data_IF_797404650512
#
_entry.id   IF_797404650512
#
_cell.length_a   1.000
_cell.length_b   1.000
_cell.length_c   1.000
_cell.angle_alpha   90.00
_cell.angle_beta   90.00
_cell.angle_gamma   90.00
#
_symmetry.space_group_name_H-M   'P 1'
#
loop_
_entity.id
_entity.type
_entity.pdbx_description
1 polymer ?
#
# COMPACT_ATOMS: atom_id res chain seq x y z
N UNK A 1 -8.58 21.00 -16.14
CA UNK A 1 -7.79 19.80 -15.59
C UNK A 1 -7.74 18.95 -16.62
N UNK A 2 -5.98 19.04 -17.30
CA UNK A 2 -5.77 17.86 -18.01
C UNK A 2 -5.88 16.34 -17.14
N UNK A 3 -6.55 15.24 -17.59
CA UNK A 3 -6.72 14.11 -16.81
C UNK A 3 -5.57 13.40 -17.59
N UNK A 4 -4.09 13.16 -17.02
CA UNK A 4 -3.21 12.38 -16.96
C UNK A 4 -4.15 10.42 -16.93
N UNK A 5 -4.05 10.37 -18.19
CA UNK A 5 -4.53 8.79 -18.30
C UNK A 5 -3.50 8.04 -18.64
N UNK A 6 -3.15 7.13 -17.47
CA UNK A 6 -1.50 5.99 -18.12
C UNK A 6 -2.67 4.95 -18.32
N UNK A 7 -1.87 4.12 -19.16
CA UNK A 7 -2.40 2.79 -19.53
C UNK A 7 -1.32 1.71 -19.18
N UNK A 8 -1.95 0.88 -18.29
CA UNK A 8 -0.58 -0.46 -18.42
C UNK A 8 -1.01 -1.52 -18.63
N UNK A 9 -0.02 -2.80 -18.76
CA UNK A 9 -0.74 -3.38 -19.71
C UNK A 9 -0.65 -4.77 -18.21
N UNK A 10 -1.79 -5.39 -18.50
CA UNK A 10 -2.09 -6.65 -17.57
C UNK A 10 -1.30 -7.50 -18.43
N UNK A 11 -0.89 -8.36 -17.30
CA UNK A 11 0.29 -9.29 -17.14
C UNK A 11 -0.22 -10.77 -16.82
N UNK A 12 0.43 -12.07 -17.16
CA UNK A 12 -0.49 -13.35 -16.01
C UNK A 12 1.17 -14.03 -15.73
N UNK A 13 1.24 -14.44 -14.72
CA UNK A 13 2.62 -15.34 -14.52
C UNK A 13 1.75 -16.66 -14.78
N UNK A 14 2.91 -17.45 -14.52
CA UNK A 14 3.13 -18.88 -14.53
C UNK A 14 1.60 -19.81 -13.87
N UNK A 15 1.58 -19.55 -13.19
CA UNK A 15 0.02 -20.17 -12.47
C UNK A 15 -0.76 -18.98 -13.31
N UNK A 16 -0.94 -18.72 -13.31
CA UNK A 16 -2.03 -17.75 -14.47
C UNK A 16 -2.84 -16.20 -13.87
N UNK A 17 -2.24 -16.23 -12.93
CA UNK A 17 -3.24 -14.89 -12.44
C UNK A 17 -2.60 -13.83 -12.78
N UNK A 18 -3.49 -12.79 -13.12
CA UNK A 18 -3.09 -11.46 -13.64
C UNK A 18 -2.90 -10.38 -12.56
N UNK A 19 -1.49 -9.41 -13.11
CA UNK A 19 -0.87 -8.58 -12.39
C UNK A 19 -0.87 -7.30 -13.39
N UNK A 20 -0.55 -6.39 -12.78
CA UNK A 20 0.24 -4.91 -13.71
C UNK A 20 1.76 -4.65 -13.17
N UNK A 21 2.59 -4.43 -13.70
CA UNK A 21 3.71 -3.45 -13.07
C UNK A 21 3.30 -1.76 -13.00
N UNK A 22 3.74 -1.64 -11.56
CA UNK A 22 3.89 0.14 -11.28
C UNK A 22 4.28 0.46 -12.03
N UNK A 23 3.92 1.29 -12.97
CA UNK A 23 5.17 2.57 -14.17
C UNK A 23 6.41 3.17 -13.15
N UNK A 24 7.36 3.50 -13.77
CA UNK A 24 8.56 3.74 -13.27
C UNK A 24 8.13 5.17 -12.55
N UNK A 25 7.48 5.85 -12.99
CA UNK A 25 7.16 7.61 -13.24
C UNK A 25 6.24 7.53 -12.16
N UNK A 26 5.54 6.97 -11.49
CA UNK A 26 4.81 6.69 -10.75
C UNK A 26 5.16 6.26 -9.13
N UNK A 27 6.15 5.26 -9.22
CA UNK A 27 6.97 5.03 -8.27
C UNK A 27 7.86 6.04 -8.24
N UNK A 28 8.33 7.23 -8.80
CA UNK A 28 9.85 7.68 -8.86
C UNK A 28 8.56 9.39 -7.60
N UNK A 29 7.09 9.17 -8.64
CA UNK A 29 6.68 10.47 -7.94
C UNK A 29 5.84 10.02 -7.00
N UNK A 30 5.46 8.56 -6.21
CA UNK A 30 4.95 8.48 -5.13
C UNK A 30 6.05 8.52 -3.98
N UNK A 31 6.98 8.27 -4.78
CA UNK A 31 8.49 7.85 -3.89
C UNK A 31 7.88 6.29 -2.93
N UNK A 32 7.19 5.36 -4.31
CA UNK A 32 7.08 3.93 -3.94
C UNK A 32 8.64 3.12 -4.48
N UNK A 33 8.82 2.03 -3.10
CA UNK A 33 9.90 1.28 -3.43
C UNK A 33 9.29 -0.06 -3.24
N UNK A 34 9.61 -1.82 -3.69
CA UNK A 34 9.51 -2.46 -3.09
C UNK A 34 9.30 -3.09 -2.09
N UNK A 35 8.67 -3.54 -1.43
CA UNK A 35 8.27 -3.53 0.37
C UNK A 35 7.67 -2.59 0.61
N UNK A 36 7.28 -1.48 -0.04
CA UNK A 36 6.42 -0.66 0.80
C UNK A 36 4.69 -1.21 1.26
N UNK A 37 4.36 -0.86 2.27
CA UNK A 37 2.91 -1.13 2.51
C UNK A 37 2.59 -0.25 1.83
N UNK A 38 1.00 -0.85 1.53
CA UNK A 38 -0.60 -0.11 0.32
C UNK A 38 -1.51 -0.81 0.87
N UNK A 39 -2.55 0.27 1.09
CA UNK A 39 -3.52 0.05 1.37
C UNK A 39 -4.16 -0.75 0.31
N UNK A 40 -5.28 -1.53 -0.18
CA UNK A 40 -6.51 -1.19 -1.15
C UNK A 40 -7.66 -0.79 -0.79
N UNK A 41 -8.47 0.50 -1.35
CA UNK A 41 -9.47 1.33 -1.27
C UNK A 41 -10.60 1.31 -2.44
N UNK A 42 -11.63 0.47 -2.21
CA UNK A 42 -12.52 0.29 -3.36
C UNK A 42 -13.69 1.35 -3.21
N UNK A 43 -13.19 2.28 -4.92
CA UNK A 43 -14.21 3.47 -4.45
C UNK A 43 -15.43 3.49 -4.67
N UNK A 44 -16.36 2.07 -5.16
CA UNK A 44 -17.55 1.84 -5.35
C UNK A 44 -18.06 2.18 -6.73
N UNK A 45 -17.67 2.02 -8.01
CA UNK A 45 -17.49 2.76 -8.75
C UNK A 45 -16.84 1.74 -10.12
N UNK A 46 -16.10 0.66 -9.69
CA UNK A 46 -15.41 -0.35 -10.37
C UNK A 46 -13.73 -0.09 -10.27
N UNK A 47 -13.38 1.78 -9.97
CA UNK A 47 -12.08 1.55 -9.78
C UNK A 47 -11.38 1.54 -8.11
N UNK A 48 -10.28 0.87 -8.21
CA UNK A 48 -9.12 1.22 -6.85
C UNK A 48 -8.42 2.45 -6.34
N UNK A 49 -8.02 2.36 -5.50
CA UNK A 49 -7.17 3.13 -5.40
C UNK A 49 -6.29 2.82 -4.54
N UNK A 50 -5.11 2.47 -4.72
CA UNK A 50 -3.59 2.15 -3.87
C UNK A 50 -3.26 3.45 -3.49
N UNK A 51 -2.84 3.14 -2.14
CA UNK A 51 -2.44 4.84 -1.19
C UNK A 51 -1.79 3.73 -0.30
N UNK A 52 0.06 4.59 -0.48
CA UNK A 52 0.96 4.27 0.25
C UNK A 52 0.47 4.36 1.97
N UNK A 53 0.94 3.55 2.61
CA UNK A 53 1.00 3.85 4.38
C UNK A 53 2.18 3.89 5.23
N UNK A 54 2.59 3.91 6.11
CA UNK A 54 3.42 3.86 7.17
C UNK A 54 3.71 2.46 7.34
N UNK A 55 4.66 1.76 7.92
CA UNK A 55 4.55 0.50 8.73
C UNK A 55 4.03 0.22 10.01
N UNK A 56 3.57 1.49 10.51
CA UNK A 56 2.87 1.76 11.91
C UNK A 56 1.60 1.43 11.81
N UNK A 57 0.81 2.28 10.25
CA UNK A 57 -0.68 2.05 9.96
C UNK A 57 -0.74 0.33 9.54
N UNK A 58 0.07 0.39 8.81
CA UNK A 58 0.33 -1.28 8.49
C UNK A 58 -0.09 -2.21 9.66
N UNK A 59 0.97 -2.09 10.37
CA UNK A 59 0.87 -2.60 11.80
C UNK A 59 -0.42 -2.47 12.54
N UNK A 60 -1.13 -1.22 12.41
CA UNK A 60 -2.13 -1.03 13.18
C UNK A 60 -3.45 -2.23 12.62
N UNK A 61 -3.62 -1.97 11.55
CA UNK A 61 -4.44 -2.63 10.69
C UNK A 61 -4.47 -3.87 10.84
N UNK A 62 -3.07 -4.34 10.93
CA UNK A 62 -2.71 -6.43 11.32
C UNK A 62 -3.32 -6.40 12.56
N UNK A 63 -2.97 -5.60 13.85
CA UNK A 63 -3.30 -5.52 14.89
C UNK A 63 -4.98 -6.18 15.43
N UNK A 64 -5.88 -5.37 14.58
CA UNK A 64 -7.00 -6.01 15.02
C UNK A 64 -7.48 -7.60 14.79
N UNK A 65 -6.82 -8.28 14.42
CA UNK A 65 -6.84 -9.77 13.33
C UNK A 65 -5.97 -10.46 14.21
N UNK A 66 -5.04 -9.83 14.33
CA UNK A 66 -3.87 -10.73 15.32
C UNK A 66 -3.17 -10.06 16.92
N UNK A 67 -3.62 -10.99 17.63
CA UNK A 67 -3.12 -10.69 18.97
C UNK A 67 -1.71 -10.10 19.23
N UNK A 68 -0.88 -11.07 18.80
CA UNK A 68 0.67 -11.23 18.27
C UNK A 68 0.68 -9.46 18.20
N UNK A 69 0.33 -9.00 17.28
CA UNK A 69 1.15 -8.18 15.87
C UNK A 69 0.60 -6.69 16.87
N UNK A 70 -0.81 -7.02 17.50
CA UNK A 70 -0.94 -5.91 18.85
C UNK A 70 -0.14 -5.57 19.64
N UNK A 71 0.81 -6.63 20.44
CA UNK A 71 1.89 -5.76 21.01
C UNK A 71 3.10 -5.39 20.37
N UNK A 72 3.41 -5.83 19.28
CA UNK A 72 4.28 -4.94 18.49
C UNK A 72 3.88 -3.46 18.05
N UNK A 73 2.50 -2.96 17.55
CA UNK A 73 2.30 -2.33 17.30
C UNK A 73 1.82 -1.04 18.54
N UNK A 74 1.60 -1.63 19.80
CA UNK A 74 1.93 -1.35 21.13
C UNK A 74 2.55 -0.85 21.82
N UNK A 75 4.20 -1.26 21.46
CA UNK A 75 5.37 -0.71 21.38
C UNK A 75 6.07 0.51 20.18
N UNK A 76 5.64 0.09 19.27
CA UNK A 76 6.20 0.93 18.24
C UNK A 76 5.32 2.66 18.07
N UNK A 77 3.64 2.41 18.66
CA UNK A 77 3.66 3.63 18.86
C UNK A 77 3.67 4.65 19.56
N UNK A 78 4.55 4.41 20.84
CA UNK A 78 4.66 4.53 21.79
C UNK A 78 6.18 5.48 21.63
N UNK A 79 6.97 4.83 20.51
CA UNK A 79 8.75 5.41 20.73
C UNK A 79 8.36 6.52 19.01
N UNK A 80 7.86 6.23 18.37
CA UNK A 80 6.61 7.38 17.32
C UNK A 80 6.56 8.63 17.71
N UNK A 81 6.52 8.87 19.34
CA UNK A 81 6.19 10.04 19.80
C UNK A 81 7.14 11.33 20.06
N UNK A 82 8.29 10.73 19.44
CA UNK A 82 9.62 11.50 19.35
C UNK A 82 10.27 11.99 18.05
N UNK A 83 9.64 11.67 17.06
CA UNK A 83 9.53 12.30 15.87
C UNK A 83 8.56 13.76 15.25
N UNK A 84 8.82 14.84 16.03
CA UNK A 84 8.11 16.42 15.47
C UNK A 84 9.06 17.36 15.41
#
# INVERSE_FOLDING_TARGET
>A
MNMYLMRVKIEKNEDGERYFLIPDELQKDLSWNEGDPIEWIDNSDGSLTLRKISQLEALKLKAFEEPDVKAEYDRLKDDSKFDL
#
